data_IF_357941109683
#
_entry.id   IF_357941109683
#
_cell.length_a   1.000
_cell.length_b   1.000
_cell.length_c   1.000
_cell.angle_alpha   90.00
_cell.angle_beta   90.00
_cell.angle_gamma   90.00
#
_symmetry.space_group_name_H-M   'P 1'
#
loop_
_entity.id
_entity.type
_entity.pdbx_description
1 polymer ?
#
# COMPACT_ATOMS: atom_id res chain seq x y z
N UNK A 1 6.63 7.41 20.99
CA UNK A 1 7.12 7.36 19.52
C UNK A 1 6.11 6.36 18.81
N UNK A 2 6.35 5.51 17.86
CA UNK A 2 5.76 5.06 16.58
C UNK A 2 5.88 3.41 17.18
N UNK A 3 4.64 2.98 17.78
CA UNK A 3 4.89 1.84 17.66
C UNK A 3 4.10 0.66 16.59
N UNK A 4 3.17 1.39 16.03
CA UNK A 4 2.57 0.98 14.47
C UNK A 4 2.98 1.93 13.13
N UNK A 5 3.49 1.31 12.13
CA UNK A 5 3.49 2.01 11.29
C UNK A 5 2.62 1.07 9.76
N UNK A 6 2.21 1.82 9.77
CA UNK A 6 1.17 1.11 7.89
C UNK A 6 1.74 1.86 6.58
N UNK A 7 2.36 0.91 5.83
CA UNK A 7 2.88 1.20 4.80
C UNK A 7 2.01 0.60 3.81
N UNK A 8 1.77 1.64 2.81
CA UNK A 8 1.32 1.74 2.11
C UNK A 8 1.73 1.51 0.41
N UNK A 9 1.38 0.30 -0.31
CA UNK A 9 2.39 -0.29 -1.81
C UNK A 9 1.51 -0.69 -2.55
N UNK A 10 2.01 0.00 -3.79
CA UNK A 10 1.74 -0.02 -4.99
C UNK A 10 2.43 -1.14 -6.10
N UNK A 11 3.44 -1.17 -5.69
CA UNK A 11 4.96 -1.75 -6.77
C UNK A 11 5.63 -0.74 -7.40
N UNK A 12 5.14 0.22 -7.52
CA UNK A 12 5.91 1.55 -8.31
C UNK A 12 7.62 1.56 -7.45
N UNK A 13 7.75 2.51 -8.21
CA UNK A 13 9.27 2.71 -8.12
C UNK A 13 9.54 3.71 -7.19
N UNK A 14 8.70 4.12 -6.90
CA UNK A 14 8.15 5.48 -5.81
C UNK A 14 7.82 4.43 -4.82
N UNK A 15 6.68 3.44 -4.67
CA UNK A 15 6.63 3.08 -3.41
C UNK A 15 7.69 1.94 -2.63
N UNK A 16 8.49 1.71 -3.37
CA UNK A 16 9.69 0.71 -3.53
C UNK A 16 10.71 1.41 -2.58
N UNK A 17 10.76 2.77 -3.28
CA UNK A 17 11.58 3.77 -2.29
C UNK A 17 10.52 3.96 -0.62
N UNK A 18 9.60 4.29 -0.88
CA UNK A 18 8.59 4.60 0.32
C UNK A 18 8.48 3.46 1.42
N UNK A 19 8.75 1.94 0.77
CA UNK A 19 8.68 1.04 1.90
C UNK A 19 10.14 0.88 2.69
N UNK A 20 11.38 1.12 1.97
CA UNK A 20 12.18 1.02 2.15
C UNK A 20 12.61 2.12 3.37
N UNK A 21 12.58 3.41 3.13
CA UNK A 21 12.66 4.58 3.93
C UNK A 21 11.34 4.28 5.32
N UNK A 22 10.23 3.78 5.15
CA UNK A 22 9.55 3.26 6.17
C UNK A 22 9.87 2.35 6.85
N UNK A 23 10.58 0.89 6.46
CA UNK A 23 11.13 0.24 7.29
C UNK A 23 11.84 0.30 8.10
N UNK A 24 13.13 1.32 7.52
CA UNK A 24 14.04 2.08 8.26
C UNK A 24 13.94 2.80 9.62
N UNK A 25 12.74 3.82 9.40
CA UNK A 25 11.63 4.46 10.47
C UNK A 25 11.24 2.99 11.33
N UNK A 26 10.35 2.30 11.22
CA UNK A 26 9.72 1.68 11.70
C UNK A 26 11.24 0.65 12.48
N UNK A 27 11.83 0.42 11.86
CA UNK A 27 13.05 -0.55 13.04
C UNK A 27 13.80 0.44 14.01
N UNK A 28 14.03 1.90 13.71
CA UNK A 28 14.45 2.87 14.78
C UNK A 28 13.46 2.68 15.55
N UNK A 29 12.13 2.73 15.40
CA UNK A 29 11.04 2.83 16.21
C UNK A 29 11.02 1.55 17.34
N UNK A 30 11.41 0.09 16.25
CA UNK A 30 11.13 -0.99 16.69
C UNK A 30 9.39 -0.95 16.99
N UNK A 31 8.79 -0.65 15.67
CA UNK A 31 7.14 -0.80 15.62
C UNK A 31 7.01 -2.10 14.74
N UNK A 32 5.57 -2.20 14.88
CA UNK A 32 4.98 -3.49 14.19
C UNK A 32 4.58 -2.99 13.02
N UNK A 33 4.88 -3.71 11.96
CA UNK A 33 4.52 -2.94 10.41
C UNK A 33 3.75 -3.96 9.91
N UNK A 34 2.80 -2.91 9.32
CA UNK A 34 1.34 -3.69 8.34
C UNK A 34 1.61 -2.94 6.90
N UNK A 35 1.88 -4.11 6.03
CA UNK A 35 1.83 -3.79 4.57
C UNK A 35 0.25 -3.70 4.18
N UNK A 36 -0.07 -2.99 3.21
CA UNK A 36 -1.65 -2.70 2.94
C UNK A 36 -1.15 -2.27 1.03
N UNK A 37 -1.82 -3.22 0.38
CA UNK A 37 -1.88 -2.96 -1.12
C UNK A 37 -4.09 -2.62 -1.37
N UNK A 38 -3.84 -1.75 -2.06
CA UNK A 38 -5.46 -1.09 -2.66
C UNK A 38 -5.23 -1.41 -4.01
N UNK A 39 -6.54 -2.32 -4.36
CA UNK A 39 -6.78 -2.60 -6.09
C UNK A 39 -7.98 -0.90 -6.08
N UNK A 40 -7.63 -0.36 -6.71
CA UNK A 40 -8.49 0.77 -6.97
C UNK A 40 -8.92 0.44 -8.20
N UNK A 41 -10.46 0.07 -7.73
CA UNK A 41 -11.67 0.11 -8.78
C UNK A 41 -11.86 1.12 -9.88
N UNK A 42 -11.97 2.22 -9.77
CA UNK A 42 -11.56 3.51 -10.26
C UNK A 42 -10.66 3.28 -11.65
N UNK A 43 -10.11 2.64 -11.56
CA UNK A 43 -8.72 2.51 -12.63
C UNK A 43 -8.85 1.14 -13.42
N UNK A 44 -9.96 0.67 -12.83
CA UNK A 44 -10.25 -0.98 -13.56
C UNK A 44 -11.35 -0.84 -14.70
N UNK A 45 -12.16 0.36 -14.66
CA UNK A 45 -13.49 0.85 -15.35
C UNK A 45 -12.69 2.04 -16.16
N UNK A 46 -12.39 2.19 -17.88
CA UNK A 46 -12.29 2.74 -18.46
C UNK A 46 -13.44 2.97 -19.67
N UNK A 47 -14.63 3.19 -19.70
CA UNK A 47 -15.70 3.23 -20.61
C UNK A 47 -15.09 3.49 -21.87
N UNK A 48 -14.38 4.42 -22.03
CA UNK A 48 -13.72 4.90 -23.87
C UNK A 48 -13.13 4.30 -23.97
N UNK A 49 -12.18 2.99 -23.60
CA UNK A 49 -11.59 2.00 -24.39
C UNK A 49 -12.44 0.84 -24.52
N UNK A 50 -13.31 0.71 -23.73
CA UNK A 50 -14.30 -0.45 -24.03
C UNK A 50 -14.08 -1.84 -23.84
N UNK A 51 -13.34 -1.72 -22.35
CA UNK A 51 -12.21 -2.75 -21.89
C UNK A 51 -12.70 -2.54 -20.49
N UNK A 52 -13.00 -4.10 -20.07
CA UNK A 52 -13.47 -3.85 -18.34
C UNK A 52 -12.33 -4.96 -18.44
N UNK A 53 -11.14 -5.12 -17.33
CA UNK A 53 -10.39 -6.15 -16.72
C UNK A 53 -10.72 -6.30 -15.32
N UNK A 54 -11.63 -7.38 -15.36
CA UNK A 54 -12.64 -8.07 -14.31
C UNK A 54 -11.76 -8.21 -13.42
N UNK A 55 -12.06 -7.69 -11.93
CA UNK A 55 -11.79 -7.26 -10.67
C UNK A 55 -10.60 -8.34 -10.28
N UNK A 56 -11.06 -9.65 -10.41
CA UNK A 56 -10.30 -10.79 -10.12
C UNK A 56 -8.89 -10.76 -10.24
N UNK A 57 -8.77 -10.42 -11.83
CA UNK A 57 -7.36 -10.65 -12.23
C UNK A 57 -6.63 -9.32 -12.11
N UNK A 58 -7.38 -7.98 -11.81
CA UNK A 58 -6.25 -7.05 -10.81
C UNK A 58 -5.87 -7.50 -9.61
N UNK A 59 -7.09 -8.28 -8.95
CA UNK A 59 -7.05 -8.35 -7.39
C UNK A 59 -5.68 -9.58 -7.36
N UNK A 60 -5.59 -10.33 -7.69
CA UNK A 60 -4.26 -11.25 -8.29
C UNK A 60 -3.29 -10.61 -8.41
N UNK A 61 -2.95 -9.86 -9.69
CA UNK A 61 -1.44 -8.85 -9.43
C UNK A 61 -1.23 -7.70 -8.03
N UNK A 62 -2.34 -7.26 -7.67
CA UNK A 62 -2.03 -6.84 -6.48
C UNK A 62 -1.90 -7.56 -5.10
N UNK A 63 -2.52 -8.74 -5.43
CA UNK A 63 -1.92 -9.95 -4.08
C UNK A 63 -0.22 -10.12 -4.28
N UNK A 64 -0.01 -10.37 -5.77
CA UNK A 64 1.67 -10.62 -6.25
C UNK A 64 2.45 -9.20 -5.74
N UNK A 65 2.22 -7.94 -5.93
CA UNK A 65 2.78 -6.87 -5.45
C UNK A 65 2.69 -7.24 -3.98
N UNK A 66 1.37 -7.09 -3.08
CA UNK A 66 1.61 -7.59 -1.89
C UNK A 66 2.98 -8.57 -1.44
N UNK A 67 2.41 -9.75 -1.84
CA UNK A 67 3.80 -10.73 -1.64
C UNK A 67 4.85 -10.12 -1.78
N UNK A 68 5.54 -9.39 -2.51
CA UNK A 68 6.70 -9.24 -3.10
C UNK A 68 7.37 -7.57 -1.95
N UNK A 69 5.84 -7.06 -1.74
CA UNK A 69 6.52 -5.85 -0.51
C UNK A 69 6.85 -6.87 0.77
N UNK A 70 5.92 -7.90 1.29
CA UNK A 70 6.32 -8.80 2.04
C UNK A 70 7.70 -9.39 2.30
N UNK A 71 8.19 -10.24 0.87
CA UNK A 71 9.51 -10.61 0.55
C UNK A 71 10.40 -9.21 1.14
N UNK A 72 10.25 -8.18 0.52
CA UNK A 72 11.11 -7.13 0.70
C UNK A 72 11.43 -6.84 2.24
N UNK A 73 10.35 -6.45 2.69
CA UNK A 73 10.41 -6.36 4.27
C UNK A 73 10.68 -7.62 5.42
N UNK A 74 10.24 -9.10 4.98
CA UNK A 74 11.11 -10.07 5.26
C UNK A 74 13.10 -10.30 5.52
N UNK A 75 12.82 -9.97 4.34
CA UNK A 75 14.33 -9.50 3.50
C UNK A 75 15.07 -9.04 4.51
N UNK A 76 14.59 -7.61 5.38
CA UNK A 76 14.94 -6.50 6.42
C UNK A 76 14.98 -6.67 7.37
N UNK A 77 14.24 -7.88 8.15
CA UNK A 77 14.17 -8.78 9.45
C UNK A 77 12.66 -8.21 9.96
N UNK A 78 11.83 -8.01 9.06
CA UNK A 78 10.51 -8.01 9.51
C UNK A 78 9.50 -9.10 9.56
N UNK A 79 8.67 -8.84 10.31
CA UNK A 79 7.21 -9.76 10.06
C UNK A 79 6.15 -9.42 9.49
N UNK A 80 5.74 -8.62 8.09
CA UNK A 80 4.76 -7.68 8.37
C UNK A 80 3.42 -8.22 8.61
N UNK A 81 2.37 -7.78 8.88
CA UNK A 81 0.93 -8.03 8.79
C UNK A 81 0.53 -7.53 7.27
N UNK A 82 -0.26 -8.40 6.63
CA UNK A 82 -0.33 -7.94 5.16
C UNK A 82 -1.93 -7.96 4.99
N UNK A 83 -2.09 -7.20 4.16
CA UNK A 83 -3.73 -6.17 3.88
C UNK A 83 -3.63 -6.12 2.77
N UNK A 84 -4.94 -6.97 1.85
CA UNK A 84 -5.49 -6.23 0.61
C UNK A 84 -6.76 -6.09 0.61
N UNK A 85 -6.75 -4.73 0.31
CA UNK A 85 -8.12 -4.11 0.11
C UNK A 85 -8.51 -3.84 -1.16
N UNK A 86 -9.92 -3.86 -1.56
CA UNK A 86 -10.53 -3.20 -2.71
C UNK A 86 -11.34 -1.59 -2.58
N UNK A 87 -10.83 -0.64 -3.23
CA UNK A 87 -12.17 0.55 -3.35
C UNK A 87 -10.89 2.15 -4.06
N UNK A 88 -11.33 2.84 -3.30
CA UNK A 88 -10.64 4.04 -3.29
C UNK A 88 -9.24 4.02 -2.14
N UNK A 89 -7.87 4.13 -2.62
CA UNK A 89 -6.72 3.72 -1.97
C UNK A 89 -6.98 4.76 -0.90
N UNK A 90 -6.76 6.52 -1.58
CA UNK A 90 -6.80 7.27 -0.19
C UNK A 90 -8.05 6.69 1.40
N UNK A 91 -9.14 6.44 0.91
CA UNK A 91 -10.25 6.09 1.79
C UNK A 91 -9.70 4.92 2.53
N UNK A 92 -8.80 4.01 1.94
CA UNK A 92 -9.13 2.41 2.28
C UNK A 92 -7.64 2.79 3.35
N UNK A 93 -6.79 3.39 2.96
CA UNK A 93 -5.58 3.60 3.89
C UNK A 93 -5.90 4.41 5.04
N UNK A 94 -6.75 5.65 4.78
CA UNK A 94 -7.45 6.23 6.10
C UNK A 94 -8.14 5.32 7.33
N UNK A 95 -8.94 4.10 6.51
CA UNK A 95 -9.97 3.13 7.06
C UNK A 95 -9.10 2.20 8.04
N UNK A 96 -8.00 1.78 7.00
CA UNK A 96 -7.19 0.59 8.15
C UNK A 96 -6.18 1.03 8.83
N UNK A 97 -5.00 2.82 8.60
CA UNK A 97 -4.64 3.40 9.67
C UNK A 97 -5.63 3.42 11.10
N UNK A 98 -6.94 3.94 10.89
CA UNK A 98 -7.82 4.34 12.03
C UNK A 98 -8.18 2.47 12.41
N UNK A 99 -8.26 1.47 11.62
CA UNK A 99 -8.73 0.15 12.37
C UNK A 99 -7.35 -0.62 13.36
N UNK A 100 -6.61 -0.19 12.78
CA UNK A 100 -5.38 -0.87 12.97
C UNK A 100 -4.99 0.27 14.30
N UNK A 101 -4.77 1.28 14.60
CA UNK A 101 -4.50 2.22 15.66
C UNK A 101 -2.64 2.84 14.91
N UNK A 102 -2.71 2.83 13.61
CA UNK A 102 -1.45 3.30 13.28
C UNK A 102 -1.24 4.53 13.73
N UNK A 103 0.28 4.59 13.83
CA UNK A 103 0.77 5.87 14.56
C UNK A 103 1.38 6.61 13.24
N UNK A 104 2.09 5.87 12.37
CA UNK A 104 2.34 6.37 11.21
C UNK A 104 1.84 6.04 10.28
N UNK A 105 1.77 6.57 8.83
CA UNK A 105 1.58 5.84 7.80
C UNK A 105 2.26 6.60 6.94
N UNK A 106 2.78 5.61 5.78
CA UNK A 106 4.32 6.05 4.52
C UNK A 106 3.34 5.50 3.38
N UNK A 107 3.79 6.26 2.40
CA UNK A 107 2.82 6.21 1.24
C UNK A 107 3.58 6.65 0.15
N UNK A 108 3.70 5.92 -0.86
CA UNK A 108 4.76 6.59 -2.11
C UNK A 108 4.24 7.13 -2.59
N UNK A 109 4.35 8.07 -2.95
CA UNK A 109 3.62 9.35 -3.74
C UNK A 109 4.04 9.39 -5.44
N UNK A 110 2.84 8.87 -6.37
CA UNK A 110 2.88 9.13 -7.50
C UNK A 110 2.19 9.69 -8.06
N UNK A 111 2.75 11.29 -8.78
CA UNK A 111 2.28 12.32 -9.33
C UNK A 111 0.70 12.10 -9.84
N UNK A 112 0.79 11.24 -10.72
CA UNK A 112 -1.03 10.85 -11.37
C UNK A 112 -1.77 9.78 -11.08
N UNK A 113 -1.28 9.42 -9.74
CA UNK A 113 -2.53 8.21 -9.31
C UNK A 113 -3.37 9.30 -8.61
N UNK A 114 -4.43 8.44 -8.03
CA UNK A 114 -5.72 8.77 -7.14
C UNK A 114 -5.22 9.36 -6.21
N UNK A 115 -3.91 9.05 -5.64
CA UNK A 115 -3.07 8.99 -4.47
C UNK A 115 -2.36 10.93 -4.04
N UNK A 116 -2.05 10.93 -5.93
CA UNK A 116 -1.81 12.14 -5.68
C UNK A 116 -2.88 13.02 -5.46
N UNK A 117 -4.16 13.02 -5.37
CA UNK A 117 -5.35 14.08 -5.58
C UNK A 117 -5.38 14.12 -3.95
N UNK A 118 -5.03 13.09 -3.27
CA UNK A 118 -5.25 13.24 -1.99
C UNK A 118 -4.49 13.80 -1.14
N UNK A 119 -3.25 13.96 -1.43
CA UNK A 119 -1.81 14.24 -0.85
C UNK A 119 -1.31 15.49 -1.55
N UNK A 120 -1.61 15.75 -2.85
CA UNK A 120 -1.14 16.65 -3.63
C UNK A 120 -1.81 17.90 -3.91
#
# INVERSE_FOLDING_TARGET
MYRKVLLAYDGSVEGRRALREGAKLAQLCQAEVFLLAVVEVSSIMTPEAGLTIPIELQTEDYKAILNEGCDRLKALGFTPNARLEVGDAGQKIAEVAEEIGAHLVVVGHRPQGALARWFG
#
